data_IF_948091684926
#
_entry.id   IF_948091684926
#
_cell.length_a   1.000
_cell.length_b   1.000
_cell.length_c   1.000
_cell.angle_alpha   90.00
_cell.angle_beta   90.00
_cell.angle_gamma   90.00
#
_symmetry.space_group_name_H-M   'P 1'
#
loop_
_entity.id
_entity.type
_entity.pdbx_description
1 polymer ?
#
# COMPACT_ATOMS: atom_id res chain seq x y z
N UNK A 1 -15.12 7.05 8.92
CA UNK A 1 -14.47 6.22 7.64
C UNK A 1 -13.15 7.30 7.07
N UNK A 2 -12.01 6.53 6.82
CA UNK A 2 -11.50 6.93 6.10
C UNK A 2 -10.93 6.36 4.68
N UNK A 3 -10.95 7.25 3.84
CA UNK A 3 -11.14 7.23 2.15
C UNK A 3 -9.34 7.82 1.24
N UNK A 4 -8.92 7.05 0.53
CA UNK A 4 -7.81 7.45 0.15
C UNK A 4 -8.01 7.40 -1.33
N UNK A 5 -8.11 8.38 -2.11
CA UNK A 5 -8.75 8.87 -3.51
C UNK A 5 -7.62 9.64 -4.32
N UNK A 6 -7.05 9.10 -5.28
CA UNK A 6 -5.78 9.22 -5.93
C UNK A 6 -6.49 10.51 -6.99
N UNK A 7 -5.15 11.27 -7.82
CA UNK A 7 -5.67 12.38 -8.57
C UNK A 7 -6.46 12.24 -9.87
N UNK A 8 -6.77 11.01 -10.33
CA UNK A 8 -8.09 10.67 -10.96
C UNK A 8 -9.19 10.36 -10.74
N UNK A 9 -9.15 10.50 -9.24
CA UNK A 9 -10.80 9.99 -9.06
C UNK A 9 -10.96 9.00 -8.42
N UNK A 10 -10.23 8.00 -8.71
CA UNK A 10 -10.07 6.37 -7.97
C UNK A 10 -10.11 6.29 -6.50
N UNK A 11 -11.07 5.86 -5.92
CA UNK A 11 -10.29 5.20 -4.84
C UNK A 11 -9.87 3.47 -4.47
N UNK A 12 -8.81 4.49 -3.88
CA UNK A 12 -7.86 2.85 -3.66
C UNK A 12 -7.98 2.42 -2.13
N UNK A 13 -8.93 2.90 -1.36
CA UNK A 13 -8.69 2.39 0.29
C UNK A 13 -9.84 3.31 1.28
N UNK A 14 -10.50 2.25 1.64
CA UNK A 14 -11.57 2.73 2.49
C UNK A 14 -11.04 2.05 3.77
N UNK A 15 -10.87 2.77 5.29
CA UNK A 15 -10.88 2.07 6.12
C UNK A 15 -12.13 2.59 7.41
N UNK A 16 -12.86 1.62 8.26
CA UNK A 16 -14.33 2.16 8.24
C UNK A 16 -13.85 1.00 10.20
N UNK A 17 -13.84 1.70 10.83
CA UNK A 17 -13.62 1.25 12.07
C UNK A 17 -14.78 1.64 13.05
N UNK A 18 -15.25 0.38 14.08
CA UNK A 18 -16.33 1.15 14.98
C UNK A 18 -16.00 2.53 15.95
N UNK A 19 -16.37 2.89 16.51
CA UNK A 19 -16.49 4.20 16.88
C UNK A 19 -15.04 4.11 18.28
N UNK A 20 -15.17 2.89 18.93
CA UNK A 20 -14.47 3.27 19.61
C UNK A 20 -12.62 3.16 19.28
N UNK A 21 -12.53 3.02 17.74
CA UNK A 21 -11.50 2.68 17.64
C UNK A 21 -10.93 3.69 16.40
N UNK A 22 -10.03 4.48 16.26
CA UNK A 22 -9.68 6.04 15.69
C UNK A 22 -8.76 5.24 14.34
N UNK A 23 -8.40 6.07 13.74
CA UNK A 23 -7.45 5.77 12.46
C UNK A 23 -6.02 6.02 12.42
N UNK A 24 -5.20 5.39 11.78
CA UNK A 24 -3.91 5.55 11.93
C UNK A 24 -3.33 6.65 11.08
N UNK A 25 -2.62 7.78 11.52
CA UNK A 25 -2.16 8.65 10.44
C UNK A 25 -1.29 8.28 10.09
N UNK A 26 -0.48 7.39 10.36
CA UNK A 26 1.09 6.66 9.89
C UNK A 26 0.61 5.62 8.77
N UNK A 27 -0.47 5.23 9.12
CA UNK A 27 -0.61 3.80 8.47
C UNK A 27 -1.43 4.56 7.16
N UNK A 28 -2.21 5.42 7.37
CA UNK A 28 -2.79 6.62 5.96
C UNK A 28 -1.56 6.89 5.13
N UNK A 29 -0.03 7.64 5.77
CA UNK A 29 0.89 7.83 4.99
C UNK A 29 1.33 6.77 4.21
N UNK A 30 1.89 5.86 4.78
CA UNK A 30 2.12 4.77 4.40
C UNK A 30 1.56 3.98 3.40
N UNK A 31 0.47 3.74 3.36
CA UNK A 31 -0.78 3.22 2.44
C UNK A 31 -0.89 4.68 1.15
N UNK A 32 -0.65 5.86 1.35
CA UNK A 32 -0.34 7.00 0.04
C UNK A 32 1.13 6.73 -0.89
N UNK A 33 1.89 6.40 0.56
CA UNK A 33 3.06 6.53 -0.22
C UNK A 33 3.49 5.03 -1.20
N UNK A 34 2.79 3.97 -0.51
CA UNK A 34 2.52 2.90 -1.24
C UNK A 34 1.89 2.66 -2.66
N UNK A 35 1.02 3.47 -2.88
CA UNK A 35 0.07 3.70 -3.65
C UNK A 35 0.74 4.56 -4.92
N UNK A 36 1.47 6.00 -4.39
CA UNK A 36 2.51 6.41 -5.29
C UNK A 36 4.05 5.99 -6.28
N UNK A 37 3.97 4.48 -5.08
CA UNK A 37 5.10 3.89 -5.72
C UNK A 37 5.07 2.76 -6.98
N UNK A 38 3.81 2.30 -6.27
CA UNK A 38 3.17 1.28 -7.42
C UNK A 38 2.51 2.12 -8.20
N UNK A 39 2.01 3.21 -8.46
CA UNK A 39 1.89 4.09 -9.73
C UNK A 39 3.13 4.58 -10.73
N UNK A 40 4.18 4.81 -10.08
CA UNK A 40 5.49 5.40 -10.53
C UNK A 40 6.36 3.90 -11.46
N UNK A 41 5.99 3.05 -10.66
CA UNK A 41 7.20 2.10 -10.75
C UNK A 41 6.54 0.67 -11.06
N UNK A 42 4.83 0.39 -11.05
CA UNK A 42 4.82 -0.76 -11.69
C UNK A 42 4.70 -1.82 -11.04
N UNK A 43 5.58 -1.28 -9.59
CA UNK A 43 5.38 -2.86 -8.44
C UNK A 43 4.36 -3.29 -8.06
N UNK A 44 4.52 -4.17 -7.10
CA UNK A 44 3.17 -4.59 -6.17
C UNK A 44 3.87 -4.28 -4.62
N UNK A 45 3.60 -3.53 -3.70
CA UNK A 45 3.59 -3.63 -2.26
C UNK A 45 3.18 -4.14 -1.91
N UNK A 46 3.76 -5.69 -0.57
CA UNK A 46 3.59 -6.51 -0.23
C UNK A 46 2.74 -5.54 1.23
N UNK A 47 1.80 -6.60 1.79
CA UNK A 47 1.57 -5.49 3.29
C UNK A 47 3.09 -5.55 4.22
N UNK A 48 2.89 -4.37 4.83
CA UNK A 48 3.55 -3.81 5.86
C UNK A 48 4.84 -3.30 4.91
N UNK A 49 4.49 -3.14 4.29
CA UNK A 49 5.62 -2.24 2.96
C UNK A 49 6.04 -0.70 3.77
N UNK A 50 6.67 -0.25 3.45
CA UNK A 50 7.65 0.73 3.69
C UNK A 50 7.89 1.01 2.65
N UNK A 51 8.15 2.87 2.86
CA UNK A 51 9.85 3.20 1.96
C UNK A 51 10.78 2.73 1.93
N UNK A 52 11.39 2.18 0.82
CA UNK A 52 12.50 1.38 0.63
C UNK A 52 12.42 -0.09 1.04
N UNK A 53 11.42 -0.46 1.24
CA UNK A 53 11.33 -1.98 1.82
C UNK A 53 11.12 -1.79 0.48
N UNK A 54 11.21 -3.81 -0.20
CA UNK A 54 10.99 -4.53 -0.79
C UNK A 54 9.49 -4.74 -1.39
N UNK A 55 9.73 -4.59 -2.95
CA UNK A 55 8.24 -4.30 -3.49
C UNK A 55 8.26 -5.88 -4.53
N UNK A 56 7.35 -6.16 -4.91
CA UNK A 56 6.60 -7.43 -5.91
C UNK A 56 6.81 -6.95 -7.22
N UNK A 57 7.72 -6.94 -8.32
CA UNK A 57 7.48 -6.80 -9.64
C UNK A 57 6.81 -8.22 -10.26
N UNK A 58 5.55 -7.65 -10.63
CA UNK A 58 4.77 -8.92 -11.42
C UNK A 58 5.78 -9.55 -12.09
N UNK A 59 6.94 -10.00 -12.62
CA UNK A 59 7.33 -10.06 -13.59
C UNK A 59 8.26 -11.06 -13.03
N UNK A 60 8.69 -11.01 -11.38
CA UNK A 60 9.41 -11.61 -10.91
C UNK A 60 8.77 -12.23 -9.29
N UNK A 61 8.00 -12.14 -9.66
CA UNK A 61 6.96 -12.16 -8.12
C UNK A 61 7.61 -14.04 -7.76
N UNK A 62 8.08 -15.01 -8.58
CA UNK A 62 8.56 -16.39 -8.26
C UNK A 62 9.74 -16.11 -7.30
N UNK A 63 10.82 -14.99 -7.93
CA UNK A 63 12.20 -14.38 -6.94
C UNK A 63 11.31 -13.94 -6.04
N UNK A 64 10.67 -12.98 -5.35
CA UNK A 64 10.05 -12.55 -4.22
C UNK A 64 9.76 -13.49 -3.29
N UNK A 65 9.15 -14.44 -3.31
CA UNK A 65 8.53 -15.67 -2.69
C UNK A 65 9.54 -16.30 -2.31
N UNK A 66 10.58 -17.05 -3.20
CA UNK A 66 11.77 -17.65 -2.40
C UNK A 66 12.48 -17.08 -1.12
N UNK A 67 12.31 -15.68 -1.86
CA UNK A 67 13.06 -14.89 -0.85
C UNK A 67 12.39 -14.68 0.71
N UNK A 68 11.20 -14.90 0.64
CA UNK A 68 10.94 -14.20 1.94
C UNK A 68 10.70 -16.17 2.70
N UNK A 69 10.40 -17.05 2.18
CA UNK A 69 10.33 -18.17 2.67
C UNK A 69 11.31 -19.00 3.38
#
# INVERSE_FOLDING_TARGET
GLFIIDGKGNLRQITINDLPVGRSVDETLRLVQAFQYTDEHGEVCPANWKPGSKTINPAKSKDYFKTVE
#
